data_IF_541176112715
#
_entry.id   IF_541176112715
#
_cell.length_a   1.000
_cell.length_b   1.000
_cell.length_c   1.000
_cell.angle_alpha   90.00
_cell.angle_beta   90.00
_cell.angle_gamma   90.00
#
_symmetry.space_group_name_H-M   'P 1'
#
loop_
_entity.id
_entity.type
_entity.pdbx_description
1 polymer ?
#
# COMPACT_ATOMS: atom_id res chain seq x y z
N UNK A 1 2.54 3.31 -0.27
CA UNK A 1 3.82 3.11 0.15
C UNK A 1 4.48 3.17 -0.96
N UNK A 2 5.42 4.31 -1.67
CA UNK A 2 6.17 4.50 -2.76
C UNK A 2 6.40 5.54 -3.22
N UNK A 3 7.41 5.79 -4.19
CA UNK A 3 7.42 7.04 -4.99
C UNK A 3 7.02 6.69 -6.52
N UNK A 4 6.25 7.22 -7.37
CA UNK A 4 5.70 6.97 -8.66
C UNK A 4 6.57 8.19 -9.44
N UNK A 5 7.33 8.13 -10.47
CA UNK A 5 8.68 8.31 -10.89
C UNK A 5 7.92 9.06 -12.00
N UNK A 6 7.23 8.87 -12.63
CA UNK A 6 6.67 9.22 -13.96
C UNK A 6 4.94 9.66 -13.68
N UNK A 7 4.24 10.12 -12.52
CA UNK A 7 3.65 10.55 -12.25
C UNK A 7 2.65 11.14 -13.10
N UNK A 8 3.62 12.82 -13.40
CA UNK A 8 3.26 13.70 -14.33
C UNK A 8 3.18 13.47 -16.04
N UNK A 9 4.18 12.28 -15.84
CA UNK A 9 4.35 11.89 -17.44
C UNK A 9 2.97 11.06 -18.17
N UNK A 10 2.25 10.43 -16.87
CA UNK A 10 1.24 9.89 -16.84
C UNK A 10 -0.34 10.65 -16.82
N UNK A 11 -0.15 12.12 -16.16
CA UNK A 11 -0.96 13.02 -16.25
C UNK A 11 -1.12 13.47 -17.74
N UNK A 12 -0.25 13.69 -17.91
CA UNK A 12 0.14 14.65 -19.42
C UNK A 12 -0.33 13.72 -20.05
N UNK A 13 0.04 12.37 -20.73
CA UNK A 13 0.04 11.52 -21.45
C UNK A 13 -1.86 11.40 -21.74
N UNK A 14 -2.42 11.00 -20.79
CA UNK A 14 -3.90 11.14 -20.33
C UNK A 14 -4.90 12.05 -20.26
N UNK A 15 -4.23 13.57 -20.34
CA UNK A 15 -5.07 14.61 -20.03
C UNK A 15 -5.90 14.49 -18.95
N UNK A 16 -4.87 14.04 -18.09
CA UNK A 16 -5.95 14.16 -16.63
C UNK A 16 -5.50 15.17 -15.95
N UNK A 17 -6.42 15.77 -15.56
CA UNK A 17 -6.51 16.67 -14.21
C UNK A 17 -6.14 16.43 -13.23
N UNK A 18 -5.24 17.35 -12.25
CA UNK A 18 -5.09 16.81 -10.85
C UNK A 18 -6.94 17.17 -10.28
N UNK A 19 -6.89 15.89 -9.50
CA UNK A 19 -8.41 17.46 -8.69
C UNK A 19 -8.18 18.12 -7.95
N UNK A 20 -7.30 18.01 -7.46
CA UNK A 20 -7.00 19.97 -6.43
C UNK A 20 -5.52 20.40 -7.14
N UNK A 21 -5.71 21.05 -7.71
CA UNK A 21 -4.95 21.66 -8.28
C UNK A 21 -3.38 22.46 -7.54
N UNK A 22 -3.37 22.24 -5.97
CA UNK A 22 -1.81 22.43 -5.47
C UNK A 22 -1.68 20.75 -4.94
N UNK A 23 -2.66 20.00 -5.32
CA UNK A 23 -2.09 18.65 -4.50
C UNK A 23 -0.87 17.91 -5.48
N UNK A 24 -0.07 17.64 -4.96
CA UNK A 24 1.30 16.92 -5.87
C UNK A 24 1.65 16.06 -5.07
N UNK A 25 0.58 14.85 -5.11
CA UNK A 25 0.95 13.43 -4.31
C UNK A 25 1.26 12.43 -5.66
N UNK A 26 2.28 12.09 -5.85
CA UNK A 26 2.61 11.09 -6.67
C UNK A 26 1.68 9.75 -6.48
N UNK A 27 1.11 9.42 -6.03
CA UNK A 27 0.19 8.00 -5.63
C UNK A 27 -1.49 8.67 -5.85
N UNK A 28 -1.33 10.14 -6.35
CA UNK A 28 -3.03 10.00 -7.40
C UNK A 28 -2.54 9.63 -8.51
N UNK A 29 -1.60 9.51 -9.58
CA UNK A 29 -1.18 8.88 -10.42
C UNK A 29 -1.98 7.23 -10.75
N UNK A 30 -1.58 6.60 -9.44
CA UNK A 30 -2.33 4.96 -9.26
C UNK A 30 -3.77 5.25 -9.03
N UNK A 31 -4.47 6.04 -8.43
CA UNK A 31 -5.97 6.58 -8.74
C UNK A 31 -6.67 6.61 -9.91
N UNK A 32 -6.13 7.73 -10.44
CA UNK A 32 -5.96 8.24 -12.15
C UNK A 32 -6.02 7.08 -12.71
N UNK A 33 -4.97 6.28 -12.62
CA UNK A 33 -4.85 5.80 -13.83
C UNK A 33 -5.99 4.22 -13.58
N UNK A 34 -6.33 4.03 -12.78
CA UNK A 34 -7.12 2.58 -12.38
C UNK A 34 -8.71 3.43 -12.60
N UNK A 35 -8.67 4.48 -12.15
CA UNK A 35 -10.59 5.02 -12.67
C UNK A 35 -10.37 4.59 -14.38
N UNK A 36 -9.19 5.49 -15.37
CA UNK A 36 -9.50 5.39 -16.45
C UNK A 36 -9.26 3.68 -17.21
N UNK A 37 -8.66 3.36 -16.44
CA UNK A 37 -8.43 2.00 -16.84
C UNK A 37 -9.55 0.48 -16.01
N UNK A 38 -10.50 1.10 -15.49
CA UNK A 38 -11.18 0.15 -14.61
C UNK A 38 -10.33 -0.64 -14.13
N UNK A 39 -9.31 -0.59 -13.30
CA UNK A 39 -8.63 -1.34 -12.60
C UNK A 39 -7.52 -2.33 -13.16
N UNK A 40 -7.78 -2.49 -14.57
CA UNK A 40 -7.01 -3.25 -15.16
C UNK A 40 -5.64 -3.51 -15.02
N UNK A 41 -5.11 -4.77 -14.59
CA UNK A 41 -3.44 -5.22 -13.68
C UNK A 41 -2.55 -4.36 -14.86
N UNK A 42 -2.86 -4.10 -16.15
CA UNK A 42 -1.82 -4.20 -17.36
C UNK A 42 -1.41 -2.66 -17.36
N UNK A 43 -2.25 -1.44 -16.82
CA UNK A 43 -2.58 -0.13 -16.74
C UNK A 43 -1.51 0.10 -15.48
N UNK A 44 -1.18 -1.02 -14.73
CA UNK A 44 -0.08 -0.73 -13.41
C UNK A 44 1.24 -1.07 -13.68
N UNK A 45 1.69 -1.76 -14.96
CA UNK A 45 2.67 -1.83 -15.79
C UNK A 45 3.84 -0.28 -16.43
N UNK A 46 1.77 0.31 -16.38
CA UNK A 46 2.68 1.59 -16.95
C UNK A 46 3.28 2.74 -16.20
N UNK A 47 3.17 2.23 -14.62
CA UNK A 47 4.02 3.06 -13.16
C UNK A 47 5.23 2.93 -13.57
N UNK A 48 6.35 3.76 -13.41
CA UNK A 48 8.02 3.53 -13.03
C UNK A 48 7.93 4.06 -11.29
N UNK A 49 8.84 3.60 -10.93
CA UNK A 49 9.35 3.65 -9.26
C UNK A 49 8.68 2.30 -7.82
N UNK A 50 8.69 2.57 -7.04
CA UNK A 50 8.51 1.21 -5.68
C UNK A 50 7.14 1.82 -5.50
N UNK A 51 6.12 0.71 -5.59
CA UNK A 51 4.75 0.99 -4.94
C UNK A 51 4.46 -0.21 -4.32
N UNK A 52 3.78 -0.32 -2.72
CA UNK A 52 2.48 -1.16 -2.20
C UNK A 52 1.45 -0.24 -1.66
N UNK A 53 0.02 -0.66 -2.64
CA UNK A 53 -0.97 0.21 -2.95
C UNK A 53 -2.44 -0.41 -2.41
N UNK A 54 -3.04 -0.12 -2.00
CA UNK A 54 -4.48 -0.33 -1.45
C UNK A 54 -5.28 0.55 -1.49
N UNK A 55 -6.73 0.51 -2.50
CA UNK A 55 -7.83 1.41 -2.77
C UNK A 55 -9.62 0.91 -2.79
N UNK A 56 -10.20 1.65 -2.65
CA UNK A 56 -11.43 1.41 -2.63
C UNK A 56 -11.98 1.74 -3.99
N UNK A 57 -12.82 0.90 -4.49
CA UNK A 57 -13.39 2.01 -5.97
C UNK A 57 -15.10 1.57 -5.70
N UNK A 58 -15.56 3.31 -5.78
CA UNK A 58 -16.94 2.66 -5.59
C UNK A 58 -17.60 2.47 -6.40
N UNK A 59 -17.72 2.06 -7.61
CA UNK A 59 -18.48 1.16 -8.62
C UNK A 59 -18.42 -0.26 -8.31
N UNK A 60 -17.65 -0.83 -7.50
CA UNK A 60 -17.03 -1.79 -6.69
C UNK A 60 -17.25 -1.85 -4.80
N UNK A 61 -18.04 -1.50 -4.74
CA UNK A 61 -17.79 -0.62 -3.18
C UNK A 61 -17.61 -1.68 -2.14
N UNK A 62 -17.72 -2.95 -2.17
CA UNK A 62 -17.51 -4.50 -1.31
C UNK A 62 -15.91 -5.16 -1.95
N UNK A 63 -15.26 -4.26 -2.76
CA UNK A 63 -13.74 -4.68 -3.17
C UNK A 63 -12.93 -4.04 -3.19
N UNK A 64 -11.99 -4.63 -2.18
CA UNK A 64 -10.46 -3.55 -2.23
C UNK A 64 -9.63 -4.10 -2.49
N UNK A 65 -8.90 -3.51 -3.56
CA UNK A 65 -7.76 -3.92 -4.68
C UNK A 65 -6.72 -3.76 -3.40
N UNK A 66 -5.59 -4.32 -4.04
CA UNK A 66 -3.84 -4.97 -2.88
C UNK A 66 -3.50 -4.72 -3.98
N UNK A 67 -2.00 -4.00 -4.27
CA UNK A 67 -1.02 -4.06 -5.67
C UNK A 67 0.03 -3.99 -5.31
N UNK A 68 1.14 -4.64 -5.52
CA UNK A 68 2.28 -4.89 -4.72
C UNK A 68 3.24 -4.52 -6.40
N UNK A 69 3.99 -3.54 -6.89
CA UNK A 69 4.89 -2.92 -7.40
C UNK A 69 6.58 -3.87 -6.96
N UNK A 70 7.70 -2.48 -7.11
CA UNK A 70 8.93 -3.11 -7.08
C UNK A 70 9.41 -2.71 -5.51
N UNK A 71 10.48 -2.76 -4.70
CA UNK A 71 11.04 -2.35 -3.64
C UNK A 71 9.99 -2.02 -2.65
N UNK A 72 8.90 -1.89 -2.69
CA UNK A 72 8.07 -1.96 -1.20
C UNK A 72 7.52 -3.14 -0.76
N UNK A 73 7.75 -3.49 0.27
CA UNK A 73 6.54 -4.96 0.45
C UNK A 73 5.20 -4.90 0.97
N UNK A 74 4.62 -6.06 0.98
CA UNK A 74 3.00 -5.80 1.02
C UNK A 74 2.94 -6.81 1.55
N UNK A 75 2.48 -7.15 3.12
CA UNK A 75 1.71 -8.41 3.45
C UNK A 75 0.18 -8.96 3.82
N UNK A 76 -0.17 -9.82 3.57
CA UNK A 76 -1.09 -10.04 4.10
C UNK A 76 -1.61 -11.05 5.19
N UNK A 77 -2.55 -10.89 6.12
CA UNK A 77 -2.79 -11.75 7.13
C UNK A 77 -3.90 -12.09 6.70
N UNK A 78 -4.38 -13.23 7.37
CA UNK A 78 -5.61 -14.25 6.82
C UNK A 78 -6.17 -14.99 7.81
N UNK A 79 -7.79 -15.18 8.32
CA UNK A 79 -8.33 -16.12 9.09
C UNK A 79 -8.95 -16.41 8.15
N UNK A 80 -10.10 -17.46 8.61
CA UNK A 80 -11.29 -18.31 7.54
C UNK A 80 -12.11 -17.01 7.32
N UNK A 81 -12.38 -16.04 7.59
CA UNK A 81 -13.26 -15.07 7.05
C UNK A 81 -13.18 -13.56 7.04
N UNK A 82 -11.08 -13.24 7.56
CA UNK A 82 -10.90 -12.19 7.42
C UNK A 82 -9.27 -12.01 6.93
N UNK A 83 -9.62 -10.84 6.23
CA UNK A 83 -8.06 -10.18 5.76
C UNK A 83 -7.45 -8.96 6.20
N UNK A 84 -6.01 -8.80 6.60
CA UNK A 84 -5.61 -8.14 6.88
C UNK A 84 -4.26 -7.68 6.24
N UNK A 85 -4.16 -5.99 6.09
CA UNK A 85 -2.76 -5.99 5.20
C UNK A 85 -1.87 -4.84 5.63
N UNK A 86 -0.65 -5.46 5.17
CA UNK A 86 0.79 -3.98 6.20
C UNK A 86 1.43 -3.95 4.80
N UNK A 87 2.46 -3.19 5.05
CA UNK A 87 3.66 -2.88 4.23
C UNK A 87 4.95 -3.90 5.51
N UNK A 88 4.27 -4.16 6.16
CA UNK A 88 5.28 -5.34 7.44
C UNK A 88 5.16 -6.44 7.75
N UNK A 89 5.50 -6.66 8.34
CA UNK A 89 5.00 -8.56 9.23
C UNK A 89 4.94 -8.35 10.76
N UNK A 90 5.48 -7.23 11.03
CA UNK A 90 5.19 -6.21 12.43
C UNK A 90 4.15 -5.98 12.61
N UNK A 91 3.73 -4.86 12.12
CA UNK A 91 2.35 -4.36 11.66
C UNK A 91 0.70 -5.65 12.33
N UNK A 92 1.02 -7.04 11.45
CA UNK A 92 -0.02 -7.50 11.40
C UNK A 92 0.76 -8.29 12.77
N UNK A 93 1.26 -8.73 13.07
CA UNK A 93 1.71 -9.45 14.31
C UNK A 93 0.94 -8.31 15.53
N UNK A 94 0.84 -7.11 15.70
CA UNK A 94 0.16 -6.22 16.57
C UNK A 94 -1.53 -6.63 16.17
N UNK A 95 -2.14 -6.89 15.04
CA UNK A 95 -3.59 -7.15 14.98
C UNK A 95 -3.53 -8.57 15.63
N UNK A 96 -2.42 -10.01 15.40
CA UNK A 96 -2.56 -10.94 16.30
C UNK A 96 -2.60 -10.85 17.70
N UNK A 97 -2.18 -10.31 17.90
CA UNK A 97 -1.85 -9.93 19.87
C UNK A 97 -3.39 -8.92 19.67
N UNK A 98 -3.80 -8.12 19.44
CA UNK A 98 -5.10 -6.96 19.50
C UNK A 98 -5.58 -7.96 20.09
N UNK A 99 -6.40 -8.68 18.32
CA UNK A 99 -7.24 -9.31 18.73
C UNK A 99 -7.46 -10.82 19.16
N UNK A 100 -6.25 -11.32 19.80
CA UNK A 100 -6.19 -12.51 19.96
C UNK A 100 -6.28 -13.70 19.05
N UNK A 101 -5.74 -13.82 17.95
CA UNK A 101 -6.16 -14.53 16.76
C UNK A 101 -4.68 -15.36 16.13
N UNK A 102 -4.90 -16.22 15.07
CA UNK A 102 -3.97 -16.31 14.34
C UNK A 102 -4.08 -16.16 13.08
N UNK A 103 -3.00 -15.30 12.45
CA UNK A 103 -3.19 -15.30 11.09
C UNK A 103 -1.84 -16.01 10.36
N UNK A 104 -2.84 -16.60 9.27
CA UNK A 104 -1.68 -16.91 8.07
C UNK A 104 -1.13 -15.43 7.32
N UNK A 105 -0.20 -15.58 7.40
CA UNK A 105 0.86 -14.50 7.02
C UNK A 105 1.33 -14.92 5.72
N UNK A 106 1.22 -14.25 4.63
CA UNK A 106 1.74 -14.32 2.91
C UNK A 106 2.23 -12.82 2.72
N UNK A 107 3.45 -12.79 2.13
CA UNK A 107 3.69 -11.84 1.57
C UNK A 107 3.26 -11.87 -0.02
N UNK A 108 2.93 -10.54 -0.52
CA UNK A 108 2.39 -11.02 -1.49
C UNK A 108 3.32 -10.55 -2.81
N UNK A 109 3.44 -11.21 -4.02
CA UNK A 109 4.45 -11.34 -4.83
C UNK A 109 4.41 -10.15 -5.60
N UNK A 110 5.62 -9.67 -5.93
CA UNK A 110 5.96 -8.61 -7.13
C UNK A 110 5.09 -8.32 -8.43
N UNK A 111 4.30 -7.57 -8.90
CA UNK A 111 3.93 -7.34 -10.29
C UNK A 111 2.24 -8.62 -9.76
N UNK A 112 2.12 -8.13 -8.63
CA UNK A 112 0.70 -8.83 -8.39
C UNK A 112 -0.49 -7.26 -7.95
N UNK A 113 -2.13 -7.70 -8.36
CA UNK A 113 -3.05 -6.93 -8.10
C UNK A 113 -4.11 -8.26 -7.57
N UNK A 114 -4.25 -7.87 -6.28
CA UNK A 114 -4.92 -9.05 -5.35
C UNK A 114 -6.85 -8.37 -5.49
N UNK A 115 -7.74 -9.11 -6.12
CA UNK A 115 -9.26 -8.15 -5.29
C UNK A 115 -9.93 -8.83 -4.55
N UNK A 116 -9.86 -8.04 -3.22
CA UNK A 116 -10.57 -8.95 -2.06
C UNK A 116 -11.69 -8.26 -1.57
N UNK A 117 -12.79 -9.45 -1.45
CA UNK A 117 -13.97 -9.15 -0.94
C UNK A 117 -14.51 -10.38 0.10
N UNK A 118 -15.07 -9.80 0.95
CA UNK A 118 -15.35 -10.27 1.91
C UNK A 118 -14.77 -10.64 2.77
N UNK A 119 -13.32 -10.15 2.94
CA UNK A 119 -12.54 -11.01 3.35
C UNK A 119 -11.15 -11.87 2.86
N UNK A 120 -11.60 -12.18 1.67
CA UNK A 120 -11.16 -13.15 0.97
C UNK A 120 -10.27 -12.67 -0.35
N UNK A 121 -9.56 -13.52 -0.81
CA UNK A 121 -8.58 -13.05 -2.36
C UNK A 121 -9.61 -13.54 -3.27
N UNK A 122 -10.60 -12.97 -4.05
CA UNK A 122 -11.36 -13.61 -5.01
C UNK A 122 -10.44 -13.65 -6.21
N UNK A 123 -9.51 -12.55 -6.09
CA UNK A 123 -8.84 -12.80 -7.83
C UNK A 123 -7.60 -12.49 -7.63
N UNK A 124 -6.43 -12.91 -8.18
CA UNK A 124 -5.19 -12.46 -8.37
C UNK A 124 -5.15 -12.39 -9.77
N UNK A 125 -4.58 -11.38 -10.04
CA UNK A 125 -3.89 -11.03 -11.65
C UNK A 125 -2.52 -10.14 -11.74
N UNK A 126 -1.98 -10.47 -12.64
CA UNK A 126 -0.54 -9.94 -13.07
C UNK A 126 -0.23 -8.78 -13.64
N UNK A 127 0.51 -8.02 -13.41
CA UNK A 127 1.56 -7.44 -13.86
C UNK A 127 2.69 -7.15 -13.86
N UNK A 128 3.56 -6.46 -15.15
CA UNK A 128 5.02 -6.33 -14.98
C UNK A 128 5.29 -5.17 -14.61
N UNK A 129 5.86 -4.61 -13.41
CA UNK A 129 6.28 -4.07 -12.69
C UNK A 129 7.50 -3.37 -13.34
N UNK A 130 8.08 -2.04 -13.28
CA UNK A 130 9.08 -1.47 -13.67
C UNK A 130 10.33 -2.03 -12.82
N UNK A 131 11.48 -3.51 -13.25
CA UNK A 131 12.50 -3.66 -12.44
C UNK A 131 13.44 -2.97 -12.98
N UNK A 132 13.74 -1.92 -14.13
CA UNK A 132 14.97 -1.17 -14.12
C UNK A 132 14.98 -0.04 -13.05
N UNK A 133 13.68 0.22 -12.16
CA UNK A 133 13.83 1.09 -10.99
C UNK A 133 14.58 0.66 -10.00
N UNK A 134 15.69 1.12 -9.32
CA UNK A 134 16.71 0.87 -8.53
C UNK A 134 16.50 2.18 -7.62
N UNK A 135 16.82 2.40 -6.72
CA UNK A 135 16.71 2.94 -5.54
C UNK A 135 17.96 3.35 -5.07
N UNK A 136 18.73 4.33 -5.24
CA UNK A 136 20.14 4.45 -5.11
C UNK A 136 20.32 4.56 -3.60
N UNK A 137 19.60 4.78 -2.83
CA UNK A 137 19.96 4.55 -1.05
C UNK A 137 18.73 3.45 -0.59
N UNK A 138 19.53 2.33 0.35
CA UNK A 138 18.35 1.83 0.91
C UNK A 138 17.55 2.78 2.04
N UNK A 139 16.11 2.74 2.03
CA UNK A 139 15.44 3.24 2.50
C UNK A 139 14.96 2.38 3.59
N UNK A 140 14.86 1.97 4.84
CA UNK A 140 14.53 1.16 5.99
C UNK A 140 12.46 1.22 5.80
N UNK A 141 12.04 0.10 5.76
CA UNK A 141 10.36 0.08 5.83
C UNK A 141 9.66 0.75 6.69
N UNK A 142 10.61 0.97 7.57
CA UNK A 142 10.24 1.97 8.91
C UNK A 142 11.32 3.29 8.65
N UNK A 143 11.01 4.17 8.50
CA UNK A 143 11.39 5.22 8.82
C UNK A 143 11.53 5.93 10.62
N UNK A 144 12.46 5.85 11.06
CA UNK A 144 12.68 6.04 12.31
C UNK A 144 11.97 4.80 13.36
N UNK A 145 12.52 3.47 13.60
CA UNK A 145 12.50 2.02 13.99
C UNK A 145 11.97 2.63 15.44
N UNK A 146 13.11 3.52 16.02
CA UNK A 146 12.94 3.82 17.69
C UNK A 146 12.04 4.78 18.07
N UNK A 147 11.27 5.90 17.08
CA UNK A 147 10.99 6.97 17.67
C UNK A 147 9.66 6.27 18.27
N UNK A 148 9.53 5.72 17.97
CA UNK A 148 7.72 4.96 18.79
C UNK A 148 8.14 4.42 20.67
N UNK A 149 9.54 4.04 20.69
CA UNK A 149 9.71 3.77 22.27
C UNK A 149 10.15 5.59 22.48
N UNK A 150 10.66 6.33 21.62
CA UNK A 150 10.78 7.84 22.14
C UNK A 150 9.79 8.63 22.28
N UNK A 151 7.93 8.27 21.61
CA UNK A 151 7.11 8.92 21.79
C UNK A 151 6.32 8.09 23.17
N UNK A 152 6.42 6.58 23.41
CA UNK A 152 5.81 6.18 24.26
C UNK A 152 6.20 7.06 25.67
N UNK A 153 7.68 6.83 25.76
CA UNK A 153 8.82 7.09 26.56
C UNK A 153 8.23 8.88 27.18
N UNK A 154 8.14 9.89 26.33
CA UNK A 154 7.58 11.33 26.10
C UNK A 154 5.90 11.06 26.30
N UNK A 155 5.34 10.10 26.07
CA UNK A 155 3.85 10.46 26.44
C UNK A 155 3.66 9.82 27.73
N UNK A 156 4.32 8.70 28.52
CA UNK A 156 4.14 7.98 29.75
C UNK A 156 4.93 9.43 30.55
N UNK A 157 5.80 10.66 30.26
CA UNK A 157 5.88 11.35 31.03
C UNK A 157 4.57 12.41 30.94
N UNK A 158 4.07 12.58 30.38
CA UNK A 158 2.90 13.67 29.96
C UNK A 158 1.55 13.51 30.37
N UNK A 159 1.50 11.89 31.02
CA UNK A 159 0.61 11.25 31.59
C UNK A 159 1.25 11.28 32.85
N UNK A 160 2.36 11.02 33.54
CA UNK A 160 2.28 11.20 35.17
C UNK A 160 1.21 12.12 35.78
N UNK A 161 1.16 12.16 36.77
CA UNK A 161 0.20 12.56 37.65
C UNK A 161 1.32 13.88 38.48
N UNK A 162 0.83 15.39 38.10
CA UNK A 162 2.21 15.84 38.37
C UNK A 162 2.44 15.91 39.85
N UNK A 163 3.44 15.47 40.33
CA UNK A 163 4.14 15.21 42.11
C UNK A 163 3.91 16.75 42.42
#
# INVERSE_FOLDING_TARGET
>A
NGIIENDEELFARYAIEHEEREMTVDSEAIFALMELRRNAPRALSELRGAMAAAWLDERQPSTLFLARGVARPLWVGRTGSDLFFASTRRALAIVEAALRMRLKLTEVREGRLLQVARGRIVRERRFRPDRSYCEEGYLPPVRAPHEGVSCLERLAVLTAPAT
#
